data_IF_859299869166
#
_entry.id   IF_859299869166
#
_cell.length_a   1.000
_cell.length_b   1.000
_cell.length_c   1.000
_cell.angle_alpha   90.00
_cell.angle_beta   90.00
_cell.angle_gamma   90.00
#
_symmetry.space_group_name_H-M   'P 1'
#
loop_
_entity.id
_entity.type
_entity.pdbx_description
1 polymer ?
#
# COMPACT_ATOMS: atom_id res chain seq x y z
N UNK A 1 -8.42 -27.47 -22.02
CA UNK A 1 -7.21 -27.01 -21.74
C UNK A 1 -7.17 -25.61 -21.77
N UNK A 2 -7.79 -24.21 -21.86
CA UNK A 2 -7.47 -22.79 -22.22
C UNK A 2 -6.25 -22.29 -20.77
N UNK A 3 -5.39 -21.62 -21.28
CA UNK A 3 -4.83 -21.35 -20.26
C UNK A 3 -5.22 -19.76 -19.72
N UNK A 4 -5.86 -19.22 -18.56
CA UNK A 4 -5.89 -17.64 -18.81
C UNK A 4 -4.87 -16.79 -18.46
N UNK A 5 -5.19 -15.83 -19.10
CA UNK A 5 -3.61 -15.00 -19.40
C UNK A 5 -4.16 -14.19 -17.78
N UNK A 6 -2.86 -14.33 -17.13
CA UNK A 6 -2.70 -13.35 -15.89
C UNK A 6 -2.71 -11.85 -16.01
N UNK A 7 -4.09 -11.70 -15.56
CA UNK A 7 -4.08 -9.81 -15.91
C UNK A 7 -2.59 -9.88 -13.91
N UNK A 8 -2.20 -8.43 -14.87
CA UNK A 8 -1.31 -7.44 -14.00
C UNK A 8 -2.28 -6.79 -13.62
N UNK A 9 -1.80 -6.45 -12.24
CA UNK A 9 -2.68 -5.57 -11.52
C UNK A 9 -2.03 -4.10 -12.31
N UNK A 10 -3.09 -2.97 -12.53
CA UNK A 10 -2.63 -1.76 -13.36
C UNK A 10 -3.19 -1.00 -12.27
N UNK A 11 -2.64 0.23 -12.20
CA UNK A 11 -3.02 1.47 -11.89
C UNK A 11 -3.84 2.19 -13.36
N UNK A 12 -5.29 1.92 -12.95
CA UNK A 12 -6.14 2.35 -14.17
C UNK A 12 -6.96 4.04 -13.73
N UNK A 13 -6.04 4.80 -14.29
CA UNK A 13 -7.02 6.37 -14.12
C UNK A 13 -7.70 6.38 -15.11
N UNK A 14 -8.88 6.78 -14.28
CA UNK A 14 -10.19 7.02 -15.36
C UNK A 14 -10.22 8.78 -15.05
N UNK A 15 -9.52 9.70 -15.86
CA UNK A 15 -9.67 11.23 -15.64
C UNK A 15 -11.14 11.95 -15.81
N UNK A 16 -11.84 12.28 -15.07
CA UNK A 16 -13.41 13.04 -15.28
C UNK A 16 -12.83 14.64 -15.86
N UNK A 17 -13.10 14.80 -17.13
CA UNK A 17 -13.33 15.74 -17.84
C UNK A 17 -14.22 17.25 -16.55
N UNK A 18 -13.59 18.29 -16.69
CA UNK A 18 -15.27 19.37 -16.34
C UNK A 18 -15.03 20.17 -17.48
N UNK A 19 -16.27 20.60 -17.73
CA UNK A 19 -16.49 21.01 -18.54
C UNK A 19 -16.89 22.81 -18.46
N UNK A 20 -15.83 23.55 -19.46
CA UNK A 20 -15.67 25.10 -19.25
C UNK A 20 -16.99 26.00 -19.73
N UNK A 21 -17.87 26.18 -18.68
CA UNK A 21 -18.68 27.40 -18.27
C UNK A 21 -18.84 28.33 -19.81
N UNK A 22 -19.69 28.52 -20.17
CA UNK A 22 -19.78 29.38 -20.85
C UNK A 22 -21.42 30.78 -20.44
N UNK A 23 -21.33 31.55 -20.03
CA UNK A 23 -22.29 32.13 -19.21
C UNK A 23 -23.27 32.53 -20.41
N UNK A 24 -24.59 32.54 -19.28
CA UNK A 24 -25.84 33.06 -19.74
C UNK A 24 -27.26 32.91 -19.18
N UNK A 25 -28.24 33.42 -19.35
CA UNK A 25 -28.66 34.59 -17.58
C UNK A 25 -30.16 33.68 -17.19
N UNK A 26 -30.76 34.34 -16.10
CA UNK A 26 -31.28 33.46 -15.36
C UNK A 26 -32.92 33.88 -15.61
N UNK A 27 -33.70 32.55 -15.26
CA UNK A 27 -35.28 32.94 -15.20
C UNK A 27 -35.73 31.85 -13.69
N UNK A 28 -36.97 33.16 -13.92
CA UNK A 28 -37.61 33.33 -12.41
C UNK A 28 -38.35 32.53 -11.86
N UNK A 29 -38.85 32.14 -10.06
CA UNK A 29 -39.88 32.27 -9.34
C UNK A 29 -40.58 31.25 -9.86
N UNK A 30 -40.97 30.05 -8.73
CA UNK A 30 -42.23 30.60 -7.33
C UNK A 30 -42.24 29.22 -5.94
N UNK A 31 -42.83 30.34 -4.93
CA UNK A 31 -42.74 29.80 -3.85
C UNK A 31 -43.85 29.01 -3.34
N UNK A 32 -43.51 28.16 -2.14
CA UNK A 32 -44.67 28.10 -2.13
C UNK A 32 -44.43 27.43 -0.36
N UNK A 33 -44.68 27.55 1.28
CA UNK A 33 -44.62 27.09 2.59
C UNK A 33 -45.08 26.33 2.99
N UNK A 34 -45.22 26.25 4.31
CA UNK A 34 -45.82 25.69 5.51
C UNK A 34 -45.22 24.19 6.41
N UNK A 35 -44.86 24.19 7.13
CA UNK A 35 -44.25 24.07 8.39
C UNK A 35 -44.71 22.89 9.28
N UNK A 36 -44.58 21.84 9.74
CA UNK A 36 -43.80 22.15 11.41
C UNK A 36 -43.11 20.85 11.28
N UNK A 37 -42.35 20.72 12.37
CA UNK A 37 -41.14 21.20 13.49
C UNK A 37 -40.32 20.07 14.21
N UNK A 38 -39.41 19.96 14.38
CA UNK A 38 -37.99 20.03 15.28
C UNK A 38 -36.81 20.07 15.25
N UNK A 39 -36.72 20.44 16.87
CA UNK A 39 -35.42 21.64 16.93
C UNK A 39 -33.69 20.58 16.65
N UNK A 40 -32.99 21.72 15.79
CA UNK A 40 -31.59 22.02 15.34
C UNK A 40 -30.39 21.21 15.85
N UNK A 41 -29.91 20.75 14.69
CA UNK A 41 -28.34 20.41 14.55
C UNK A 41 -27.90 21.54 13.72
N UNK A 42 -26.36 21.80 14.14
CA UNK A 42 -25.79 22.88 13.25
C UNK A 42 -25.70 23.03 11.59
N UNK A 43 -25.84 23.87 11.24
CA UNK A 43 -26.67 23.98 9.76
C UNK A 43 -25.03 24.02 8.82
N UNK A 44 -23.76 23.39 9.03
CA UNK A 44 -23.13 23.59 7.79
C UNK A 44 -22.81 22.38 7.29
N UNK A 45 -23.47 20.92 7.49
CA UNK A 45 -23.16 19.72 6.32
C UNK A 45 -24.35 19.14 5.53
N UNK A 46 -25.43 19.82 5.31
CA UNK A 46 -26.22 19.44 4.46
C UNK A 46 -26.90 20.04 3.26
N UNK A 47 -26.30 20.12 2.25
CA UNK A 47 -26.32 20.44 0.99
C UNK A 47 -25.12 20.27 -0.27
N UNK A 48 -25.10 19.21 -0.93
CA UNK A 48 -26.10 18.54 -2.14
C UNK A 48 -25.75 17.41 -3.02
N UNK A 49 -27.00 16.22 -2.34
CA UNK A 49 -26.54 15.07 -3.30
C UNK A 49 -27.38 15.43 -4.76
N UNK A 50 -26.31 15.23 -5.66
CA UNK A 50 -26.51 15.32 -7.16
C UNK A 50 -27.69 14.36 -8.07
N UNK A 51 -29.24 13.97 -7.90
CA UNK A 51 -29.92 13.30 -8.38
C UNK A 51 -28.94 12.96 -9.49
N UNK A 52 -29.23 11.18 -10.34
CA UNK A 52 -28.54 10.82 -11.43
C UNK A 52 -29.37 11.23 -12.11
N UNK A 53 -28.28 12.32 -13.32
CA UNK A 53 -28.29 12.36 -14.61
C UNK A 53 -28.20 11.45 -15.82
N UNK A 54 -28.65 10.86 -16.41
CA UNK A 54 -28.25 9.69 -17.90
C UNK A 54 -27.02 10.01 -17.96
N UNK A 55 -26.37 8.77 -17.83
CA UNK A 55 -25.72 8.27 -18.57
C UNK A 55 -25.05 8.80 -19.85
N UNK A 56 -24.95 9.69 -21.04
CA UNK A 56 -24.68 9.61 -22.60
C UNK A 56 -23.22 8.71 -22.75
N UNK A 57 -23.43 7.70 -23.21
CA UNK A 57 -22.31 7.35 -23.63
C UNK A 57 -21.14 8.26 -24.59
N UNK A 58 -19.75 8.05 -24.38
CA UNK A 58 -18.57 8.89 -25.30
C UNK A 58 -17.61 7.92 -25.92
N UNK A 59 -18.23 8.04 -27.44
CA UNK A 59 -17.81 6.83 -27.96
C UNK A 59 -16.14 6.49 -27.99
N UNK A 60 -15.95 5.60 -28.07
CA UNK A 60 -14.91 5.03 -29.02
C UNK A 60 -13.70 6.26 -29.94
N UNK A 61 -12.59 6.73 -29.28
CA UNK A 61 -11.37 7.25 -30.38
C UNK A 61 -10.64 5.78 -31.04
N UNK A 62 -11.26 4.99 -32.11
CA UNK A 62 -10.56 5.12 -33.31
C UNK A 62 -9.36 5.89 -33.80
N UNK A 63 -8.52 5.66 -33.87
CA UNK A 63 -7.40 6.59 -34.56
C UNK A 63 -7.42 7.95 -34.99
N UNK A 64 -6.46 8.52 -33.41
CA UNK A 64 -6.08 9.73 -33.67
C UNK A 64 -4.64 9.49 -33.76
N UNK A 65 -3.27 9.54 -34.26
CA UNK A 65 -2.26 9.30 -34.69
C UNK A 65 -1.47 10.63 -33.14
N UNK A 66 -1.57 10.48 -32.31
CA UNK A 66 -1.13 10.91 -31.41
C UNK A 66 0.97 10.54 -31.58
N UNK A 67 1.34 12.15 -31.70
CA UNK A 67 2.82 11.47 -31.65
C UNK A 67 3.59 11.24 -30.59
N UNK A 68 4.51 9.80 -30.70
CA UNK A 68 4.70 9.08 -29.37
C UNK A 68 5.48 10.85 -28.67
N UNK A 69 6.40 11.42 -28.40
CA UNK A 69 6.61 12.65 -27.47
C UNK A 69 5.38 13.19 -26.85
N UNK A 70 4.13 13.55 -27.71
CA UNK A 70 3.07 13.55 -27.27
C UNK A 70 2.40 12.75 -26.10
N UNK A 71 2.42 11.72 -26.73
CA UNK A 71 1.95 10.53 -25.69
C UNK A 71 2.80 10.31 -24.21
N UNK A 72 3.91 10.79 -24.60
CA UNK A 72 5.42 9.97 -23.32
C UNK A 72 5.13 11.26 -22.37
N UNK A 73 4.58 12.47 -22.95
CA UNK A 73 4.74 13.68 -21.72
C UNK A 73 3.18 13.80 -21.25
N UNK A 74 2.35 13.25 -22.35
CA UNK A 74 1.02 13.03 -21.44
C UNK A 74 1.20 11.57 -20.35
N UNK A 75 1.79 11.17 -20.43
CA UNK A 75 1.61 9.59 -19.42
C UNK A 75 2.65 10.18 -18.28
N UNK A 76 3.10 10.97 -18.37
CA UNK A 76 4.08 11.30 -17.63
C UNK A 76 3.65 12.70 -16.55
N UNK A 77 3.23 13.48 -17.24
CA UNK A 77 1.72 14.34 -16.89
C UNK A 77 1.09 13.92 -15.89
N UNK A 78 0.50 12.25 -16.14
CA UNK A 78 -0.84 11.40 -15.90
C UNK A 78 -0.14 11.14 -14.26
N UNK A 79 1.45 10.38 -14.76
CA UNK A 79 1.90 10.03 -14.12
C UNK A 79 1.69 11.02 -12.57
N UNK A 80 2.59 11.80 -12.60
CA UNK A 80 2.96 13.09 -11.66
C UNK A 80 1.52 13.69 -10.94
N UNK A 81 0.63 13.78 -11.97
CA UNK A 81 -0.33 13.88 -11.09
C UNK A 81 -1.16 12.92 -10.33
N UNK A 82 -1.32 11.43 -10.26
CA UNK A 82 -1.31 10.40 -9.75
C UNK A 82 -0.28 10.17 -8.39
N UNK A 83 0.97 10.50 -8.44
CA UNK A 83 1.91 10.52 -7.30
C UNK A 83 1.52 11.77 -6.86
N UNK A 84 1.20 12.90 -6.70
CA UNK A 84 1.10 14.33 -6.37
C UNK A 84 -0.12 13.67 -5.23
N UNK A 85 -1.59 13.05 -5.64
CA UNK A 85 -2.59 12.80 -5.10
C UNK A 85 -2.55 11.80 -4.04
N UNK A 86 -1.48 10.83 -4.42
CA UNK A 86 -1.31 9.72 -3.88
C UNK A 86 -0.14 10.45 -2.26
N UNK A 87 0.31 11.37 -3.14
CA UNK A 87 1.14 11.84 -1.28
C UNK A 87 0.31 12.80 -0.44
N UNK A 88 -0.75 13.62 -1.67
CA UNK A 88 -1.77 14.67 -0.84
C UNK A 88 -2.60 13.73 -0.22
N UNK A 89 -2.69 12.57 -0.14
CA UNK A 89 -3.85 11.50 0.45
C UNK A 89 -3.25 11.38 2.34
N UNK A 90 -1.86 12.03 2.37
CA UNK A 90 -1.83 11.61 3.97
C UNK A 90 -2.12 12.89 4.91
N UNK A 91 -2.74 14.18 4.06
CA UNK A 91 -3.43 15.31 4.96
C UNK A 91 -4.85 15.41 4.59
N UNK A 92 -5.40 14.26 3.56
CA UNK A 92 -6.66 15.07 3.19
C UNK A 92 -7.20 13.55 3.08
N UNK A 93 -6.72 12.41 3.66
CA UNK A 93 -7.84 11.75 4.18
C UNK A 93 -7.57 11.06 5.47
N UNK A 94 -8.26 11.16 6.41
CA UNK A 94 -8.38 11.43 7.82
C UNK A 94 -7.08 10.09 8.44
N UNK A 95 -7.30 8.84 8.10
CA UNK A 95 -6.59 7.63 8.51
C UNK A 95 -5.20 7.58 8.17
N UNK A 96 -5.01 8.17 6.84
CA UNK A 96 -3.68 7.87 6.76
C UNK A 96 -2.48 8.51 7.40
N UNK A 97 -2.41 9.34 8.29
CA UNK A 97 -1.95 10.15 9.39
C UNK A 97 -2.40 9.55 10.56
N UNK A 98 -3.88 9.24 10.76
CA UNK A 98 -3.89 9.31 12.26
C UNK A 98 -4.28 8.06 12.66
N UNK A 99 -3.89 6.83 12.01
CA UNK A 99 -4.37 5.53 12.06
C UNK A 99 -3.80 4.69 11.38
N UNK A 100 -2.96 5.27 9.99
CA UNK A 100 -2.09 3.99 9.15
C UNK A 100 -0.97 4.52 9.73
N UNK A 101 -0.29 5.65 9.48
CA UNK A 101 0.89 6.03 9.83
C UNK A 101 1.48 5.88 11.46
N UNK A 102 0.44 6.20 12.22
CA UNK A 102 0.87 6.39 13.56
C UNK A 102 0.76 4.85 14.28
N UNK A 103 -0.02 3.80 13.37
CA UNK A 103 0.12 3.02 14.17
C UNK A 103 1.05 1.97 13.76
N UNK A 104 1.45 2.32 12.30
CA UNK A 104 2.24 1.50 11.95
C UNK A 104 3.72 1.98 12.29
N UNK A 105 4.08 3.46 12.27
CA UNK A 105 5.30 3.64 13.15
C UNK A 105 5.56 3.04 14.41
N UNK A 106 3.94 2.71 15.30
CA UNK A 106 4.48 2.70 16.62
C UNK A 106 4.73 1.12 16.48
N UNK A 107 3.98 0.42 15.33
CA UNK A 107 4.60 -1.27 15.15
C UNK A 107 5.89 -1.50 14.88
N UNK A 108 6.22 -0.51 13.92
CA UNK A 108 7.66 -0.39 13.58
C UNK A 108 8.69 -0.36 15.04
N UNK A 109 8.10 0.61 15.73
CA UNK A 109 8.97 0.92 16.84
C UNK A 109 10.08 1.66 17.04
N UNK A 110 11.06 1.55 18.26
CA UNK A 110 12.34 2.39 17.55
C UNK A 110 13.12 2.36 16.67
N UNK A 111 13.53 2.96 15.65
CA UNK A 111 14.44 2.01 14.62
C UNK A 111 16.33 3.27 14.80
N UNK A 112 16.07 4.05 15.84
CA UNK A 112 17.26 4.71 15.99
C UNK A 112 18.48 3.91 16.11
N UNK A 113 19.71 3.61 15.25
CA UNK A 113 20.62 2.85 14.83
C UNK A 113 20.57 1.36 14.38
N UNK A 114 18.99 1.82 12.98
CA UNK A 114 19.20 0.02 12.12
C UNK A 114 19.70 0.57 10.77
N UNK A 115 19.63 -0.14 10.23
CA UNK A 115 19.29 -0.49 8.73
C UNK A 115 17.93 -0.87 8.33
N UNK A 116 17.17 0.06 7.44
CA UNK A 116 15.86 -0.59 7.25
C UNK A 116 15.29 -0.54 5.65
N UNK A 117 14.83 -1.47 5.31
CA UNK A 117 14.82 -1.94 3.90
C UNK A 117 13.50 -1.23 3.87
N UNK A 118 12.34 -0.33 3.23
CA UNK A 118 11.55 -0.17 2.81
C UNK A 118 10.32 -0.95 1.22
N UNK A 119 10.40 -2.09 1.39
CA UNK A 119 9.68 -3.14 0.55
C UNK A 119 8.74 -2.45 0.14
N UNK A 120 8.85 -1.76 -1.49
CA UNK A 120 7.56 -1.51 -1.83
C UNK A 120 7.49 -0.09 -1.81
N UNK A 121 8.69 1.05 -1.73
CA UNK A 121 8.73 1.82 -1.38
C UNK A 121 7.67 3.30 -1.98
N UNK A 122 6.95 2.98 -2.90
CA UNK A 122 6.59 4.16 -4.21
C UNK A 122 6.91 5.52 -4.07
N UNK A 123 6.49 6.55 -3.61
CA UNK A 123 7.44 7.90 -4.21
C UNK A 123 8.59 7.95 -2.77
N UNK A 124 8.43 6.72 -2.10
CA UNK A 124 9.68 6.61 -0.74
C UNK A 124 8.77 7.59 0.69
N UNK A 125 7.52 7.80 0.74
CA UNK A 125 7.17 8.29 1.81
C UNK A 125 6.83 7.90 3.37
N UNK A 126 6.88 6.30 3.46
CA UNK A 126 7.57 5.65 4.49
C UNK A 126 9.27 5.76 4.72
N UNK A 127 9.73 5.48 3.59
CA UNK A 127 11.72 5.07 3.81
C UNK A 127 11.67 6.79 4.41
N UNK A 128 11.23 7.72 3.92
CA UNK A 128 11.05 8.95 4.95
C UNK A 128 10.72 9.52 5.96
N UNK A 129 10.19 8.66 6.61
CA UNK A 129 9.40 8.66 7.72
C UNK A 129 10.15 7.74 8.84
N UNK A 130 10.55 6.93 8.10
CA UNK A 130 11.70 6.00 8.83
C UNK A 130 13.24 6.81 9.19
N UNK A 131 13.64 7.56 8.24
CA UNK A 131 14.95 8.59 8.51
C UNK A 131 14.58 9.42 9.38
N UNK A 132 13.30 10.09 9.82
CA UNK A 132 13.37 11.40 10.36
C UNK A 132 12.65 10.49 11.68
N UNK A 133 12.47 9.45 11.70
CA UNK A 133 12.50 8.29 13.06
C UNK A 133 14.12 8.26 13.20
N UNK A 134 15.05 8.50 12.46
CA UNK A 134 16.44 7.97 13.15
C UNK A 134 17.27 6.45 12.68
N UNK A 135 16.33 6.00 11.70
CA UNK A 135 17.28 5.03 11.25
C UNK A 135 18.72 5.43 10.53
N UNK A 136 19.81 4.91 10.78
CA UNK A 136 20.94 5.28 9.88
C UNK A 136 20.89 4.75 8.55
N UNK A 137 20.52 3.95 8.17
CA UNK A 137 20.02 3.77 6.54
C UNK A 137 18.96 3.29 6.01
N UNK A 138 18.67 4.25 5.50
CA UNK A 138 17.22 3.51 4.34
C UNK A 138 17.34 2.95 3.10
N UNK A 139 16.59 2.00 2.22
CA UNK A 139 16.67 1.71 1.23
C UNK A 139 15.41 1.23 0.66
N UNK A 140 14.65 2.35 0.11
CA UNK A 140 13.67 2.26 -0.55
C UNK A 140 13.52 1.13 -2.10
N UNK A 141 13.09 0.05 -1.84
CA UNK A 141 12.98 -0.47 -2.94
C UNK A 141 11.66 -0.25 -3.90
N UNK A 142 11.26 -0.84 -4.79
CA UNK A 142 9.93 -0.49 -5.99
C UNK A 142 10.11 -1.29 -6.97
N UNK A 143 9.18 -2.37 -7.43
CA UNK A 143 9.45 -2.51 -8.80
C UNK A 143 8.74 -1.55 -10.22
N UNK A 144 8.20 -0.35 -9.85
CA UNK A 144 8.33 0.67 -10.73
C UNK A 144 9.18 1.79 -10.73
N UNK A 145 10.09 1.42 -11.47
CA UNK A 145 11.01 2.55 -12.29
C UNK A 145 10.90 4.08 -11.55
N UNK A 146 9.51 4.43 -12.33
CA UNK A 146 8.85 5.95 -12.70
C UNK A 146 8.38 6.26 -10.65
N UNK A 147 8.42 5.42 -10.28
CA UNK A 147 7.78 5.91 -8.25
C UNK A 147 9.50 5.59 -7.82
N UNK A 148 10.37 5.14 -8.55
CA UNK A 148 11.99 5.12 -7.66
C UNK A 148 12.66 6.36 -8.23
N UNK A 149 12.08 6.89 -9.80
CA UNK A 149 12.52 7.90 -10.12
C UNK A 149 12.33 9.38 -9.21
N UNK A 150 10.90 9.13 -9.28
CA UNK A 150 10.21 10.29 -8.49
C UNK A 150 10.79 10.30 -7.58
N UNK A 151 11.03 9.44 -6.16
CA UNK A 151 11.86 9.20 -4.83
C UNK A 151 13.02 10.02 -4.95
N UNK A 152 13.72 9.41 -6.00
CA UNK A 152 14.93 9.64 -6.20
C UNK A 152 15.55 11.90 -6.63
N UNK A 153 14.76 11.93 -7.39
CA UNK A 153 14.58 14.03 -7.42
C UNK A 153 13.89 14.23 -6.57
N UNK A 154 13.14 13.69 -5.25
CA UNK A 154 12.70 14.07 -4.19
C UNK A 154 13.95 14.20 -2.84
N UNK A 155 14.47 13.07 -3.02
CA UNK A 155 15.46 12.73 -2.18
C UNK A 155 16.92 13.85 -2.48
N UNK A 156 17.06 14.10 -3.80
CA UNK A 156 18.20 15.12 -4.38
C UNK A 156 17.67 16.75 -4.04
N UNK A 157 16.56 16.89 -3.30
CA UNK A 157 15.83 18.38 -3.02
C UNK A 157 15.69 18.29 -1.34
N UNK A 158 15.50 16.87 -0.43
CA UNK A 158 15.43 17.00 0.48
C UNK A 158 16.73 16.55 1.13
N UNK A 159 17.81 15.61 0.87
CA UNK A 159 19.13 15.24 1.22
C UNK A 159 19.03 14.58 2.61
N UNK A 160 18.10 13.67 2.64
CA UNK A 160 17.53 12.83 3.85
C UNK A 160 18.77 11.54 4.08
N UNK A 161 19.25 10.97 3.15
CA UNK A 161 20.38 10.29 2.87
C UNK A 161 19.63 9.05 2.73
N UNK A 162 18.41 8.99 2.20
CA UNK A 162 17.42 7.64 1.50
C UNK A 162 18.10 6.82 0.11
N UNK A 163 18.34 5.94 0.12
CA UNK A 163 18.66 5.24 -1.13
C UNK A 163 17.46 4.59 -1.80
N UNK A 164 17.18 4.46 -3.37
CA UNK A 164 16.73 4.10 -3.77
C UNK A 164 16.56 3.01 -4.75
N UNK A 165 16.03 1.92 -4.90
CA UNK A 165 16.52 0.95 -5.79
C UNK A 165 15.38 0.19 -6.80
N UNK A 166 15.00 0.30 -7.72
CA UNK A 166 14.34 -0.18 -8.71
C UNK A 166 14.48 -1.61 -9.03
N UNK A 167 13.76 -2.64 -8.14
CA UNK A 167 13.83 -3.96 -8.25
C UNK A 167 12.14 -4.48 -8.02
N UNK A 168 11.76 -5.85 -8.99
CA UNK A 168 10.74 -6.69 -8.68
C UNK A 168 10.67 -7.20 -7.04
N UNK A 169 10.61 -7.76 -6.13
CA UNK A 169 10.28 -7.73 -4.62
C UNK A 169 9.86 -9.58 -4.57
N UNK A 170 9.27 -10.13 -5.65
CA UNK A 170 8.64 -11.15 -5.86
C UNK A 170 9.60 -12.16 -6.67
N UNK A 171 10.78 -11.89 -7.18
CA UNK A 171 11.71 -12.33 -8.06
C UNK A 171 12.05 -13.33 -7.16
N UNK A 172 12.45 -14.38 -7.56
CA UNK A 172 13.67 -15.11 -6.34
C UNK A 172 14.66 -15.02 -6.84
N UNK A 173 15.16 -14.31 -8.05
CA UNK A 173 16.63 -13.51 -8.75
C UNK A 173 16.45 -12.55 -7.47
N UNK A 174 15.97 -11.85 -7.08
CA UNK A 174 16.39 -10.78 -6.64
C UNK A 174 16.81 -10.28 -5.47
N UNK A 175 17.29 -12.08 -4.84
CA UNK A 175 18.63 -12.17 -3.98
C UNK A 175 19.31 -12.29 -4.49
N UNK A 176 19.84 -12.35 -5.81
CA UNK A 176 21.05 -12.20 -6.33
C UNK A 176 21.77 -10.32 -6.41
N UNK A 177 20.42 -9.71 -6.21
CA UNK A 177 20.89 -8.60 -6.09
C UNK A 177 22.07 -7.84 -4.95
N UNK A 178 23.45 -7.71 -5.61
CA UNK A 178 24.27 -7.50 -4.91
C UNK A 178 24.10 -5.98 -3.68
N UNK A 179 23.58 -6.68 -2.28
CA UNK A 179 23.40 -5.70 -1.60
C UNK A 179 22.35 -5.37 -0.74
N UNK A 180 21.78 -6.34 -0.68
CA UNK A 180 20.09 -6.41 0.42
C UNK A 180 20.40 -7.37 1.03
N UNK A 181 21.01 -8.33 1.18
CA UNK A 181 21.14 -10.06 1.26
C UNK A 181 21.39 -9.92 2.79
N UNK A 182 20.91 -9.92 3.90
CA UNK A 182 21.69 -10.18 5.60
C UNK A 182 22.42 -8.52 5.59
N UNK A 183 21.78 -7.50 5.08
CA UNK A 183 22.28 -5.86 5.45
C UNK A 183 20.81 -5.34 6.76
N UNK A 184 19.83 -5.49 7.14
CA UNK A 184 18.68 -4.70 7.45
C UNK A 184 18.30 -5.49 8.72
N UNK A 185 17.84 -4.30 9.95
CA UNK A 185 17.46 -5.22 11.38
C UNK A 185 16.28 -4.91 10.34
N UNK A 186 15.27 -4.49 10.21
CA UNK A 186 14.00 -4.10 9.10
C UNK A 186 13.38 -4.36 8.30
N UNK A 187 12.73 -4.61 8.13
CA UNK A 187 12.23 -4.75 6.76
C UNK A 187 10.98 -4.27 7.00
N UNK A 188 10.11 -2.84 6.16
CA UNK A 188 8.74 -2.40 6.01
C UNK A 188 8.42 -2.81 4.97
N UNK A 189 6.87 -3.17 4.56
CA UNK A 189 6.19 -2.99 3.60
C UNK A 189 4.63 -2.38 4.11
N UNK A 190 4.41 -1.52 3.55
CA UNK A 190 3.01 -0.57 3.32
C UNK A 190 2.01 -1.16 2.29
N UNK A 191 1.12 -1.61 1.98
CA UNK A 191 0.59 -1.92 1.09
C UNK A 191 1.09 -3.29 0.19
N UNK A 192 2.10 -4.00 0.03
CA UNK A 192 2.59 -4.46 -1.04
C UNK A 192 2.10 -5.84 -1.50
N UNK A 193 2.17 -6.60 -0.17
CA UNK A 193 1.91 -7.97 -0.25
C UNK A 193 0.07 -8.08 -0.85
N UNK A 194 -0.73 -7.20 -0.64
CA UNK A 194 -2.13 -7.21 -1.64
C UNK A 194 -2.13 -6.70 -3.04
N UNK A 195 -0.63 -6.25 -3.61
CA UNK A 195 -0.23 -6.72 -5.04
C UNK A 195 -0.08 -7.99 -5.38
N UNK A 196 0.36 -8.67 -4.62
CA UNK A 196 0.55 -10.39 -5.36
C UNK A 196 -0.66 -11.03 -6.03
N UNK A 197 -0.62 -11.05 -7.25
CA UNK A 197 -0.84 -11.34 -8.10
C UNK A 197 -2.11 -12.93 -7.75
N UNK A 198 -0.49 -13.92 -7.05
CA UNK A 198 -0.19 -15.27 -7.00
C UNK A 198 0.29 -15.48 -5.98
N UNK A 199 0.04 -16.54 -5.70
CA UNK A 199 0.66 -17.60 -4.43
C UNK A 199 2.27 -17.15 -4.33
N UNK A 200 2.79 -17.81 -5.48
CA UNK A 200 4.52 -17.36 -5.33
C UNK A 200 4.93 -16.00 -5.03
N UNK A 201 4.02 -14.91 -6.13
CA UNK A 201 4.55 -13.80 -5.57
C UNK A 201 4.62 -13.17 -4.42
N UNK A 202 2.93 -13.36 -3.47
CA UNK A 202 3.39 -13.35 -2.18
C UNK A 202 4.56 -14.04 -1.32
N UNK A 203 4.32 -15.50 -1.59
CA UNK A 203 6.18 -16.30 -1.22
C UNK A 203 7.45 -15.22 -1.26
N UNK A 204 7.33 -15.06 -2.63
CA UNK A 204 8.12 -13.88 -3.31
C UNK A 204 8.40 -12.57 -2.66
N UNK A 205 7.44 -12.26 -2.59
CA UNK A 205 7.62 -10.79 -1.27
C UNK A 205 8.07 -11.65 0.49
N UNK A 206 7.82 -12.14 0.50
CA UNK A 206 8.10 -12.73 2.17
C UNK A 206 9.67 -13.01 2.37
N UNK A 207 9.51 -13.84 0.99
CA UNK A 207 11.26 -14.28 1.02
C UNK A 207 12.38 -13.36 0.72
N UNK A 208 11.88 -12.30 -0.24
CA UNK A 208 13.04 -11.21 -0.28
C UNK A 208 12.97 -10.66 1.06
N UNK A 209 11.86 -10.17 2.15
CA UNK A 209 12.01 -10.16 3.21
C UNK A 209 12.94 -10.23 4.03
N UNK A 210 12.53 -12.08 4.25
CA UNK A 210 13.25 -12.50 5.04
C UNK A 210 14.84 -12.34 4.72
N UNK A 211 15.33 -12.66 3.13
CA UNK A 211 16.62 -12.35 2.89
C UNK A 211 17.27 -11.29 3.27
N UNK A 212 16.67 -10.53 3.12
CA UNK A 212 17.17 -8.69 3.52
C UNK A 212 17.58 -8.75 4.70
N UNK A 213 16.71 -9.33 5.68
CA UNK A 213 17.44 -9.19 7.06
C UNK A 213 18.26 -10.00 7.77
N UNK A 214 18.94 -9.76 8.68
CA UNK A 214 20.74 -10.16 8.90
C UNK A 214 20.36 -11.46 9.47
N UNK A 215 21.33 -12.31 9.46
CA UNK A 215 21.62 -13.75 9.59
C UNK A 215 21.31 -13.88 11.44
N UNK A 216 21.11 -13.38 11.97
CA UNK A 216 21.11 -12.83 13.73
C UNK A 216 19.83 -13.06 13.99
N UNK A 217 19.44 -12.81 13.06
CA UNK A 217 17.30 -12.15 13.07
C UNK A 217 17.11 -11.17 12.87
N UNK A 218 15.68 -10.65 12.93
CA UNK A 218 15.52 -9.21 12.32
C UNK A 218 13.81 -8.54 12.21
N UNK A 219 13.31 -7.90 12.04
CA UNK A 219 11.87 -7.97 11.60
C UNK A 219 11.30 -7.71 10.57
N UNK A 220 9.70 -7.68 9.68
CA UNK A 220 9.69 -7.70 8.85
C UNK A 220 8.37 -7.20 9.34
N UNK A 221 7.62 -5.74 8.99
CA UNK A 221 6.50 -5.46 9.45
C UNK A 221 5.68 -5.08 8.42
N UNK A 222 4.57 -4.98 8.20
CA UNK A 222 3.65 -5.23 6.79
C UNK A 222 2.55 -4.17 7.11
N UNK A 223 1.97 -3.58 6.53
CA UNK A 223 0.41 -2.77 6.57
C UNK A 223 0.30 -3.82 5.40
N UNK A 224 -1.22 -4.77 6.14
CA UNK A 224 -1.44 -5.44 4.78
C UNK A 224 -3.49 -5.17 4.93
N UNK A 225 -3.81 -5.59 3.37
CA UNK A 225 -5.45 -5.68 3.62
C UNK A 225 -5.83 -6.26 4.96
N UNK A 226 -6.77 -5.85 5.75
CA UNK A 226 -7.69 -7.13 6.74
C UNK A 226 -8.38 -7.81 6.02
N UNK A 227 -7.91 -9.39 6.10
CA UNK A 227 -8.55 -10.26 5.80
C UNK A 227 -10.44 -9.88 5.39
N UNK A 228 -10.87 -9.67 6.09
CA UNK A 228 -12.54 -9.27 6.81
C UNK A 228 -13.09 -7.83 6.73
N UNK A 229 -11.95 -7.38 5.58
CA UNK A 229 -12.47 -5.88 5.49
C UNK A 229 -14.15 -5.76 5.19
N UNK A 230 -14.64 -4.41 5.62
CA UNK A 230 -15.96 -4.51 5.17
C UNK A 230 -16.43 -4.19 3.16
N UNK A 231 -17.11 -5.12 2.78
CA UNK A 231 -17.02 -4.75 1.37
C UNK A 231 -18.18 -3.39 1.20
N UNK A 232 -19.01 -3.12 1.99
CA UNK A 232 -20.13 -2.37 2.18
C UNK A 232 -19.28 -0.80 1.87
N UNK A 233 -20.21 -0.42 0.50
CA UNK A 233 -19.02 1.15 -0.08
C UNK A 233 -19.06 2.44 1.08
N UNK A 234 -20.09 2.31 1.73
CA UNK A 234 -20.60 3.41 2.93
C UNK A 234 -19.50 3.32 4.45
N UNK A 235 -18.73 2.29 4.27
CA UNK A 235 -18.36 1.69 5.53
C UNK A 235 -16.98 2.56 5.69
N UNK A 236 -16.21 2.75 4.59
CA UNK A 236 -14.90 3.71 4.72
C UNK A 236 -15.13 5.04 4.08
N UNK A 237 -16.28 5.20 3.84
CA UNK A 237 -16.58 6.45 2.67
C UNK A 237 -16.45 7.71 3.56
N UNK A 238 -16.50 7.59 4.97
CA UNK A 238 -16.49 9.34 5.80
C UNK A 238 -14.70 9.48 5.98
N UNK A 239 -13.70 8.19 5.69
CA UNK A 239 -12.25 8.12 6.01
C UNK A 239 -11.94 8.60 4.29
N UNK A 240 -12.26 8.70 3.31
CA UNK A 240 -12.21 9.16 1.84
C UNK A 240 -11.85 8.14 0.97
N UNK A 241 -12.38 6.77 1.61
CA UNK A 241 -11.97 5.34 0.63
C UNK A 241 -13.47 4.20 0.00
N UNK A 242 -13.48 3.78 -0.51
CA UNK A 242 -14.35 2.51 -0.48
C UNK A 242 -13.75 1.12 -1.42
N UNK A 243 -13.98 0.00 -0.39
CA UNK A 243 -13.03 -1.00 -0.84
C UNK A 243 -14.41 -1.68 -1.20
N UNK A 244 -14.19 -2.69 -2.72
CA UNK A 244 -15.13 -3.34 -3.27
C UNK A 244 -14.92 -4.85 -3.11
N UNK A 245 -14.87 -6.15 -3.20
CA UNK A 245 -14.70 -7.26 -4.14
C UNK A 245 -15.88 -8.58 -3.74
N UNK A 246 -15.72 -9.33 -4.96
CA UNK A 246 -16.48 -10.01 -4.92
C UNK A 246 -16.61 -11.26 -3.68
N UNK A 247 -17.46 -11.60 -2.59
CA UNK A 247 -17.24 -12.75 -2.14
C UNK A 247 -16.76 -14.22 -2.77
N UNK A 248 -15.73 -14.45 -2.35
CA UNK A 248 -14.79 -15.44 -2.45
C UNK A 248 -13.93 -16.51 -1.62
N UNK A 249 -14.11 -17.99 -1.39
CA UNK A 249 -12.91 -18.20 -0.42
C UNK A 249 -11.66 -18.24 -1.11
N UNK A 250 -12.17 -17.96 -2.68
CA UNK A 250 -10.36 -18.09 -3.36
C UNK A 250 -9.47 -17.09 -2.84
N UNK A 251 -8.20 -17.75 -2.23
CA UNK A 251 -6.86 -16.65 -2.38
C UNK A 251 -6.40 -15.93 -3.18
N UNK A 252 -6.34 -15.11 -2.96
CA UNK A 252 -5.93 -13.51 -4.20
C UNK A 252 -7.04 -13.45 -5.15
N UNK A 253 -8.20 -13.22 -4.70
CA UNK A 253 -9.67 -13.13 -5.12
C UNK A 253 -9.18 -11.78 -5.28
N UNK A 254 -9.21 -11.28 -6.41
CA UNK A 254 -9.22 -9.29 -7.20
C UNK A 254 -10.87 -8.78 -6.66
N UNK A 255 -9.96 -7.49 -5.58
CA UNK A 255 -10.75 -6.77 -5.12
C UNK A 255 -10.45 -4.85 -5.74
N UNK A 256 -11.18 -4.16 -5.71
CA UNK A 256 -10.74 -2.62 -5.81
C UNK A 256 -11.40 -1.43 -5.21
N UNK A 257 -10.08 -0.92 -4.86
CA UNK A 257 -9.85 0.29 -3.74
C UNK A 257 -10.33 1.40 -4.56
N UNK A 258 -10.93 2.72 -4.11
CA UNK A 258 -11.31 4.11 -4.64
C UNK A 258 -11.16 4.66 -3.53
N UNK A 259 -9.89 5.73 -4.00
CA UNK A 259 -9.83 6.91 -2.80
C UNK A 259 -10.66 8.40 -3.34
N UNK A 260 -10.92 9.09 -2.64
CA UNK A 260 -10.97 10.48 -2.79
C UNK A 260 -10.51 11.24 -2.24
N UNK A 261 -9.26 11.91 -3.23
CA UNK A 261 -8.28 12.77 -2.19
C UNK A 261 -8.83 14.15 -3.10
N UNK A 262 -9.25 14.92 -2.37
CA UNK A 262 -9.41 16.22 -2.72
C UNK A 262 -10.25 16.17 -3.65
N UNK A 263 -9.74 16.73 -4.86
CA UNK A 263 -10.50 17.05 -6.18
C UNK A 263 -10.46 15.69 -7.28
N UNK A 264 -9.27 14.81 -6.72
CA UNK A 264 -8.90 13.48 -7.57
C UNK A 264 -9.46 12.51 -6.90
N UNK A 265 -9.52 11.30 -7.81
CA UNK A 265 -9.52 9.93 -7.39
C UNK A 265 -8.49 9.23 -7.61
N UNK A 266 -8.28 8.24 -7.03
CA UNK A 266 -7.14 7.32 -7.26
C UNK A 266 -8.17 6.00 -7.03
N UNK A 267 -7.81 4.98 -8.27
CA UNK A 267 -8.30 3.71 -8.25
C UNK A 267 -7.32 3.10 -8.60
N UNK A 268 -7.27 1.63 -7.71
CA UNK A 268 -6.22 0.79 -7.61
C UNK A 268 -6.55 -0.79 -7.35
N UNK A 269 -6.14 -1.82 -7.76
CA UNK A 269 -6.92 -2.98 -7.78
C UNK A 269 -5.88 -3.76 -6.95
N UNK A 270 -6.13 -4.61 -6.33
CA UNK A 270 -5.05 -5.30 -5.68
C UNK A 270 -6.01 -6.56 -4.94
N UNK A 271 -5.36 -7.99 -4.46
CA UNK A 271 -5.71 -9.24 -4.14
C UNK A 271 -6.08 -9.75 -2.55
N UNK A 272 -6.91 -10.36 -2.58
CA UNK A 272 -7.14 -10.87 -1.03
C UNK A 272 -6.92 -11.64 -0.73
N UNK A 273 -5.74 -11.68 0.43
CA UNK A 273 -5.28 -12.87 0.95
C UNK A 273 -5.70 -12.79 2.51
N UNK A 274 -6.14 -14.10 2.87
CA UNK A 274 -6.71 -14.46 4.10
C UNK A 274 -5.31 -14.71 4.99
N UNK A 275 -5.68 -14.53 6.75
CA UNK A 275 -4.86 -14.31 7.47
C UNK A 275 -3.50 -15.34 7.15
N UNK A 276 -4.64 -17.07 7.03
CA UNK A 276 -3.59 -18.12 6.98
C UNK A 276 -2.77 -17.98 6.00
N UNK A 277 -3.03 -17.28 4.82
CA UNK A 277 -2.16 -17.50 3.79
C UNK A 277 -0.86 -16.45 4.05
N UNK A 278 -1.30 -15.31 4.10
CA UNK A 278 0.50 -14.48 4.90
C UNK A 278 0.63 -15.06 6.00
N UNK A 279 0.33 -16.08 6.80
CA UNK A 279 1.22 -16.63 7.72
C UNK A 279 1.93 -17.79 7.37
N UNK A 280 1.20 -18.98 6.60
CA UNK A 280 1.78 -19.94 5.53
C UNK A 280 3.19 -19.16 4.54
N UNK A 281 2.69 -18.17 4.10
CA UNK A 281 4.02 -17.32 2.96
C UNK A 281 5.23 -17.13 4.07
N UNK A 282 4.87 -16.37 4.95
CA UNK A 282 6.11 -16.14 6.13
C UNK A 282 6.53 -17.05 6.74
N UNK A 283 5.65 -18.39 7.12
CA UNK A 283 6.51 -19.47 7.38
C UNK A 283 7.26 -19.96 7.18
N UNK A 284 6.52 -20.13 5.62
CA UNK A 284 7.76 -20.97 4.45
C UNK A 284 8.84 -19.61 4.09
N UNK A 285 9.31 -18.77 4.25
CA UNK A 285 9.99 -18.04 4.04
C UNK A 285 11.25 -17.97 5.42
N UNK A 286 10.49 -18.58 6.73
CA UNK A 286 11.55 -19.03 7.70
C UNK A 286 11.45 -17.69 8.71
N UNK A 287 10.32 -16.99 9.18
CA UNK A 287 9.80 -16.50 10.25
C UNK A 287 8.91 -17.23 11.51
N UNK A 288 9.79 -16.61 12.37
CA UNK A 288 8.66 -17.90 13.41
C UNK A 288 8.49 -17.10 14.14
N UNK A 289 7.55 -16.28 14.41
CA UNK A 289 6.68 -15.74 15.36
C UNK A 289 6.18 -14.34 14.21
N UNK A 290 4.67 -14.49 14.52
CA UNK A 290 3.63 -13.55 13.42
C UNK A 290 2.74 -13.11 14.63
N UNK A 291 2.45 -11.93 14.72
CA UNK A 291 1.81 -11.53 15.23
C UNK A 291 0.65 -10.30 14.74
N UNK A 292 -0.35 -9.93 14.51
CA UNK A 292 -1.25 -9.65 14.09
C UNK A 292 -1.50 -8.29 14.72
N UNK A 293 -1.67 -6.89 14.33
CA UNK A 293 -1.58 -5.48 15.44
C UNK A 293 -3.01 -5.13 14.67
N UNK A 294 -4.16 -4.95 15.39
CA UNK A 294 -4.84 -3.78 14.91
C UNK A 294 -4.91 -2.14 15.10
N UNK A 295 -4.96 -1.76 14.29
CA UNK A 295 -4.37 -0.51 14.30
C UNK A 295 -5.36 0.72 15.38
N UNK A 296 -4.46 1.61 15.75
CA UNK A 296 -5.35 2.40 16.74
C UNK A 296 -5.31 3.92 16.42
N UNK A 297 -6.37 4.70 16.78
CA UNK A 297 -6.46 6.21 16.53
C UNK A 297 -5.03 7.11 17.66
N UNK A 298 -4.51 8.08 16.87
CA UNK A 298 -3.26 8.86 17.49
C UNK A 298 -4.12 10.17 18.38
N UNK A 299 -3.80 10.62 19.45
CA UNK A 299 -4.32 11.18 19.98
C UNK A 299 -4.44 12.73 19.39
N UNK A 300 -3.93 12.92 18.70
CA UNK A 300 -3.81 14.41 17.53
C UNK A 300 -5.82 14.16 17.05
N UNK A 301 -5.50 12.66 16.41
CA UNK A 301 -7.52 12.44 15.73
C UNK A 301 -8.06 12.05 16.46
N UNK A 302 -8.01 12.02 17.35
CA UNK A 302 -8.81 11.94 18.67
C UNK A 302 -9.61 12.99 18.71
N UNK A 303 -8.75 14.02 19.13
CA UNK A 303 -8.74 15.38 19.28
C UNK A 303 -9.69 16.00 18.30
N UNK A 304 -8.95 15.45 16.86
CA UNK A 304 -9.84 16.33 16.07
C UNK A 304 -10.92 16.19 15.67
N UNK A 305 -11.46 14.62 15.38
CA UNK A 305 -12.32 14.38 14.92
C UNK A 305 -12.81 13.53 16.13
N UNK A 306 -12.88 13.44 17.06
CA UNK A 306 -13.66 12.88 18.05
C UNK A 306 -13.86 11.57 18.17
N UNK A 307 -14.11 10.72 19.04
CA UNK A 307 -14.35 9.37 19.36
C UNK A 307 -15.29 8.23 18.32
N UNK A 308 -16.17 9.16 18.28
CA UNK A 308 -17.77 8.48 17.68
C UNK A 308 -17.20 8.67 15.90
N UNK A 309 -16.48 9.18 15.71
CA UNK A 309 -16.42 9.37 13.88
C UNK A 309 -15.07 8.02 13.92
N UNK A 310 -14.11 7.71 14.69
CA UNK A 310 -13.45 6.36 14.31
C UNK A 310 -14.45 4.90 14.66
N UNK A 311 -15.27 5.30 15.81
CA UNK A 311 -15.80 3.62 15.83
C UNK A 311 -16.14 3.07 15.40
N UNK A 312 -16.60 3.47 13.59
CA UNK A 312 -16.86 2.94 12.84
C UNK A 312 -15.57 1.87 12.10
N UNK A 313 -14.59 2.69 11.47
CA UNK A 313 -13.27 2.15 11.28
C UNK A 313 -12.75 1.13 12.15
N UNK A 314 -12.50 1.30 13.52
CA UNK A 314 -11.77 0.65 14.35
C UNK A 314 -12.58 -0.49 14.69
N UNK A 315 -13.78 -0.46 14.35
CA UNK A 315 -14.15 -1.75 14.21
C UNK A 315 -14.21 -2.87 13.32
N UNK A 316 -14.33 -2.43 12.32
CA UNK A 316 -13.77 -3.20 10.89
C UNK A 316 -12.60 -1.72 10.23
N UNK A 317 -11.54 -2.33 10.56
CA UNK A 317 -10.30 -1.57 9.93
C UNK A 317 -10.13 -2.10 8.64
N UNK A 318 -9.44 -1.39 7.44
CA UNK A 318 -9.41 -2.26 6.18
C UNK A 318 -8.27 -2.68 6.27
N UNK A 319 -7.36 -2.32 7.28
CA UNK A 319 -5.83 -2.93 7.15
C UNK A 319 -5.57 -3.34 8.62
N UNK A 320 -4.48 -3.83 8.34
CA UNK A 320 -4.10 -4.35 9.77
C UNK A 320 -2.33 -4.69 9.32
N UNK A 321 -1.80 -4.54 10.88
CA UNK A 321 -0.22 -4.76 10.81
C UNK A 321 0.05 -6.10 11.01
N UNK A 322 1.18 -6.82 9.93
CA UNK A 322 1.84 -7.64 10.73
C UNK A 322 3.19 -7.56 11.50
N UNK A 323 3.52 -8.06 12.51
CA UNK A 323 4.52 -8.36 13.23
C UNK A 323 5.53 -9.54 13.00
N UNK A 324 5.79 -9.88 11.91
CA UNK A 324 7.07 -11.18 11.95
C UNK A 324 8.68 -10.97 12.33
N UNK A 325 8.92 -12.00 12.57
CA UNK A 325 10.52 -12.17 13.58
C UNK A 325 10.91 -13.29 12.65
N UNK A 326 12.21 -12.92 12.52
CA UNK A 326 13.21 -13.98 12.47
C UNK A 326 13.99 -14.50 13.50
N UNK A 327 14.12 -15.68 13.80
CA UNK A 327 15.39 -15.99 15.07
C UNK A 327 16.77 -15.96 14.00
N UNK A 328 17.89 -16.40 14.68
CA UNK A 328 18.97 -16.40 13.91
C UNK A 328 18.54 -18.03 13.28
N UNK A 329 19.66 -18.08 12.23
CA UNK A 329 19.52 -19.26 10.93
C UNK A 329 20.07 -20.10 11.68
N UNK A 330 19.41 -21.15 11.99
CA UNK A 330 20.05 -22.41 12.47
C UNK A 330 21.11 -22.74 11.14
N UNK A 331 22.37 -22.53 11.65
CA UNK A 331 23.13 -23.10 10.30
C UNK A 331 23.22 -24.97 9.66
N UNK A 332 23.35 -25.49 8.84
CA UNK A 332 23.01 -26.57 8.97
C UNK A 332 24.50 -27.24 9.21
N UNK A 333 24.68 -28.29 10.26
CA UNK A 333 25.82 -28.74 10.73
C UNK A 333 27.14 -29.01 9.42
N UNK A 334 28.22 -28.25 9.72
CA UNK A 334 29.58 -28.13 8.51
C UNK A 334 29.42 -29.98 8.94
N UNK A 335 29.12 -30.66 7.79
CA UNK A 335 29.49 -31.85 7.76
C UNK A 335 31.00 -32.52 8.22
N UNK A 336 31.26 -32.40 9.11
CA UNK A 336 33.25 -33.09 9.60
C UNK A 336 33.31 -33.92 8.54
N UNK A 337 34.51 -33.80 8.20
CA UNK A 337 35.31 -34.34 7.74
C UNK A 337 35.42 -36.02 7.48
N UNK A 338 34.80 -36.47 6.46
CA UNK A 338 35.06 -38.45 6.79
C UNK A 338 36.10 -38.68 7.66
N UNK A 339 36.55 -39.49 8.51
CA UNK A 339 37.74 -39.79 8.87
C UNK A 339 38.52 -41.14 7.99
N UNK A 340 39.00 -40.84 7.19
CA UNK A 340 39.62 -41.78 6.37
C UNK A 340 40.00 -43.15 7.08
N UNK A 341 39.20 -44.44 6.86
CA UNK A 341 39.64 -45.52 7.38
C UNK A 341 40.95 -45.54 6.60
N UNK A 342 41.77 -45.81 7.50
CA UNK A 342 43.22 -46.78 6.81
C UNK A 342 43.59 -47.56 7.30
N UNK A 343 42.72 -48.90 6.82
CA UNK A 343 42.68 -50.33 6.45
C UNK A 343 43.96 -50.90 6.25
N UNK A 344 45.18 -50.57 6.93
CA UNK A 344 45.95 -51.27 7.63
C UNK A 344 45.97 -52.52 8.81
N UNK A 345 46.18 -53.43 7.64
CA UNK A 345 46.41 -54.36 8.91
C UNK A 345 46.72 -56.13 7.64
N UNK A 346 48.03 -56.61 7.93
CA UNK A 346 48.43 -57.44 7.48
C UNK A 346 48.30 -58.35 8.39
N UNK A 347 47.73 -59.42 8.12
CA UNK A 347 48.31 -60.95 8.94
C UNK A 347 47.37 -62.47 8.48
#
# INVERSE_FOLDING_TARGET
>A
MAVAEGGRAGVVVRGARVPQFVDQPPCRTSVFDSAAGVRRVPDHWRSAAPRPRECRCVASIRGANVPPETKEKMMDSQFDTVVAAYERSMDEMPFREHVEAFSFLKAVGEVAACDVLDLGCGSGLYARRLCHAGAIRVLGMDESSAMVEHARRREEREGLGVEYLAADATDPATGALPGIAGRFDVVTAVYVLPYAPTRAALDGFCATARRALRAEGGRFVAAVLNPEFSTDPEWYRDYGMSLSARPSPVEGTPGHLRAWVGPDVLELDFFRWSRAAHEQALAAAGFDRITWIRPTVSEQGRARYGEAFWANYLACPHALIVDAQAGPRDEPPVDAPAKSIDSATDK
#
